data_IF_102308144211
#
_entry.id   IF_102308144211
#
_cell.length_a   1.000
_cell.length_b   1.000
_cell.length_c   1.000
_cell.angle_alpha   90.00
_cell.angle_beta   90.00
_cell.angle_gamma   90.00
#
_symmetry.space_group_name_H-M   'P 1'
#
loop_
_entity.id
_entity.type
_entity.pdbx_description
1 polymer ?
#
# COMPACT_ATOMS: atom_id res chain seq x y z
N UNK A 1 -6.83 -11.26 32.39
CA UNK A 1 -8.39 -11.47 32.42
C UNK A 1 -8.81 -9.98 32.42
N UNK A 2 -9.96 -9.88 32.17
CA UNK A 2 -10.91 -8.58 32.06
C UNK A 2 -12.01 -9.03 32.83
N UNK A 3 -12.47 -7.65 33.59
CA UNK A 3 -13.41 -7.24 34.11
C UNK A 3 -14.18 -6.29 33.88
N UNK A 4 -15.57 -5.67 33.29
CA UNK A 4 -15.97 -4.55 33.18
C UNK A 4 -15.64 -3.64 34.07
N UNK A 5 -15.15 -1.96 33.59
CA UNK A 5 -15.42 -1.26 34.93
C UNK A 5 -13.96 -1.29 36.03
N UNK A 6 -12.83 -2.17 35.80
CA UNK A 6 -12.36 -2.49 36.59
C UNK A 6 -10.93 -2.78 35.91
N UNK A 7 -9.80 -2.13 36.32
CA UNK A 7 -8.26 -2.64 36.09
C UNK A 7 -7.82 -3.67 36.77
N UNK A 8 -7.15 -4.19 35.57
CA UNK A 8 -6.14 -5.51 35.97
C UNK A 8 -4.87 -4.41 36.52
N UNK A 9 -4.34 -5.23 37.96
CA UNK A 9 -3.15 -4.97 38.61
C UNK A 9 -2.75 -5.87 39.21
N UNK A 10 -2.65 -7.07 38.43
CA UNK A 10 -1.48 -8.12 38.86
C UNK A 10 -2.54 -9.61 39.56
N UNK A 11 -1.23 -9.95 39.31
CA UNK A 11 -2.25 -11.98 40.42
C UNK A 11 -0.97 -11.57 41.40
N UNK A 12 -1.97 -12.04 42.87
CA UNK A 12 -1.56 -12.02 44.17
C UNK A 12 -1.15 -13.64 44.39
N UNK A 13 -0.54 -13.87 45.70
CA UNK A 13 -0.52 -15.15 46.03
C UNK A 13 -1.56 -15.05 47.03
N UNK A 14 -2.16 -14.47 47.77
CA UNK A 14 -3.03 -14.06 49.12
C UNK A 14 -4.11 -13.32 48.16
N UNK A 15 -5.49 -13.19 49.39
CA UNK A 15 -6.87 -12.25 48.79
C UNK A 15 -6.25 -11.46 49.10
N UNK A 16 -5.54 -11.08 50.44
CA UNK A 16 -5.27 -9.68 50.79
C UNK A 16 -4.47 -8.47 49.96
N UNK A 17 -3.89 -9.07 48.81
CA UNK A 17 -3.48 -8.23 48.21
C UNK A 17 -1.74 -8.42 48.70
N UNK A 18 -1.15 -8.65 49.30
CA UNK A 18 -0.41 -8.34 50.07
C UNK A 18 1.02 -8.48 49.33
N UNK A 19 1.14 -9.70 48.49
CA UNK A 19 2.42 -10.36 47.76
C UNK A 19 1.81 -10.54 46.44
N UNK A 20 2.17 -9.64 45.67
CA UNK A 20 2.14 -9.95 44.32
C UNK A 20 2.84 -11.35 43.65
N UNK A 21 2.41 -11.77 42.81
CA UNK A 21 2.96 -13.18 42.04
C UNK A 21 4.55 -12.67 41.14
N UNK A 22 5.36 -13.11 41.49
CA UNK A 22 6.57 -12.78 40.66
C UNK A 22 5.96 -14.48 39.31
N UNK A 23 6.13 -14.48 38.36
CA UNK A 23 6.40 -15.32 37.53
C UNK A 23 7.12 -16.13 36.72
N UNK A 24 8.29 -15.29 37.57
CA UNK A 24 10.07 -16.03 37.30
C UNK A 24 10.08 -17.14 38.64
N UNK A 25 9.39 -17.30 39.80
CA UNK A 25 9.59 -17.98 40.90
C UNK A 25 8.94 -19.26 39.97
N UNK A 26 9.61 -20.46 40.73
CA UNK A 26 8.75 -21.66 40.33
C UNK A 26 8.50 -22.04 41.03
N UNK A 27 7.05 -23.29 40.84
CA UNK A 27 6.10 -23.34 41.05
C UNK A 27 6.60 -24.70 41.55
N UNK A 28 6.69 -24.80 43.02
CA UNK A 28 7.25 -26.08 43.94
C UNK A 28 5.47 -26.85 44.77
N UNK A 29 4.32 -26.49 44.73
CA UNK A 29 3.06 -26.40 45.29
C UNK A 29 1.97 -25.96 44.61
N UNK A 30 0.49 -27.03 44.73
CA UNK A 30 -0.62 -26.31 44.32
C UNK A 30 -0.38 -24.92 45.08
N UNK A 31 -1.30 -24.13 44.41
CA UNK A 31 -1.39 -22.59 44.58
C UNK A 31 -2.40 -21.91 44.02
N UNK A 32 -3.54 -21.11 44.69
CA UNK A 32 -4.16 -19.89 43.98
C UNK A 32 -4.10 -18.95 43.59
N UNK A 33 -3.62 -18.21 42.55
CA UNK A 33 -3.65 -16.96 42.26
C UNK A 33 -4.91 -15.91 42.53
N UNK A 34 -4.83 -14.56 43.07
CA UNK A 34 -6.04 -13.94 43.05
C UNK A 34 -5.43 -12.98 42.45
N UNK A 35 -6.62 -12.54 41.30
CA UNK A 35 -6.74 -11.43 40.41
C UNK A 35 -7.24 -9.96 41.34
N UNK A 36 -6.01 -9.04 41.27
CA UNK A 36 -6.05 -7.86 41.83
C UNK A 36 -7.47 -6.92 41.24
N UNK A 37 -8.09 -6.48 41.38
CA UNK A 37 -9.11 -5.54 40.50
C UNK A 37 -9.47 -4.31 41.17
N UNK A 38 -8.77 -2.90 40.71
CA UNK A 38 -9.10 -1.76 40.86
C UNK A 38 -10.46 -1.31 40.06
N UNK A 39 -11.01 -0.56 40.67
CA UNK A 39 -12.45 0.16 39.67
C UNK A 39 -11.67 1.54 39.21
N UNK A 40 -12.04 1.27 37.53
CA UNK A 40 -11.66 2.32 36.39
C UNK A 40 -12.64 3.35 36.64
N UNK A 41 -12.14 4.62 36.67
CA UNK A 41 -12.89 6.03 36.36
C UNK A 41 -13.22 5.89 34.49
N UNK A 42 -14.40 5.50 34.47
CA UNK A 42 -14.80 5.44 33.25
C UNK A 42 -14.92 6.67 32.58
N UNK A 43 -14.23 6.53 31.14
CA UNK A 43 -14.48 7.86 29.90
C UNK A 43 -15.45 7.70 29.23
N UNK A 44 -16.57 8.29 29.48
CA UNK A 44 -17.94 8.42 28.30
C UNK A 44 -17.55 8.96 27.53
N UNK A 45 -16.86 10.09 27.50
CA UNK A 45 -16.76 11.34 25.78
C UNK A 45 -14.97 11.47 25.86
N UNK A 46 -14.81 11.42 24.18
CA UNK A 46 -13.49 11.96 23.86
C UNK A 46 -13.80 12.75 23.11
N UNK A 47 -12.74 14.22 23.21
CA UNK A 47 -12.64 14.86 21.99
C UNK A 47 -10.98 14.80 21.09
N UNK A 48 -11.83 14.39 19.75
CA UNK A 48 -10.72 14.66 19.33
C UNK A 48 -10.81 15.98 17.96
N UNK A 49 -9.33 16.13 17.84
CA UNK A 49 -9.55 17.16 16.27
C UNK A 49 -8.42 16.98 15.66
N UNK A 50 -8.08 16.99 14.60
CA UNK A 50 -7.55 17.55 13.42
C UNK A 50 -7.98 18.47 12.94
N UNK A 51 -6.88 18.70 11.11
CA UNK A 51 -7.12 19.90 10.71
C UNK A 51 -7.90 19.35 9.11
N UNK A 52 -8.36 18.45 9.05
CA UNK A 52 -9.48 18.36 8.10
C UNK A 52 -10.80 18.18 8.73
N UNK A 53 -11.64 18.64 8.22
CA UNK A 53 -12.76 18.37 8.54
C UNK A 53 -13.65 17.73 7.38
N UNK A 54 -14.75 16.82 7.84
CA UNK A 54 -16.21 16.10 7.25
C UNK A 54 -16.01 16.94 5.55
N UNK A 55 -16.05 15.91 4.86
CA UNK A 55 -16.14 16.97 3.37
C UNK A 55 -14.85 17.86 2.64
N UNK A 56 -14.24 17.49 3.45
CA UNK A 56 -12.96 18.76 3.04
C UNK A 56 -11.86 18.01 3.02
N UNK A 57 -11.88 16.58 2.16
CA UNK A 57 -10.78 15.69 1.59
C UNK A 57 -10.77 16.28 0.16
N UNK A 58 -9.38 17.03 0.23
CA UNK A 58 -9.13 17.47 -1.82
C UNK A 58 -7.81 15.79 -1.76
N UNK A 59 -8.53 16.03 -3.29
CA UNK A 59 -8.10 15.30 -4.58
C UNK A 59 -6.20 15.82 -4.61
N UNK A 60 -5.91 14.82 -4.80
CA UNK A 60 -3.81 14.84 -4.53
C UNK A 60 -3.61 14.65 -2.97
N UNK A 61 -2.30 14.92 -2.61
CA UNK A 61 -1.52 13.92 -1.52
C UNK A 61 -2.36 14.64 -0.63
N UNK A 62 -2.23 13.72 0.56
CA UNK A 62 -3.48 14.07 1.80
C UNK A 62 -2.06 14.79 2.45
N UNK A 63 -2.45 15.89 3.51
CA UNK A 63 -1.57 16.61 4.20
C UNK A 63 -1.20 15.56 5.64
N UNK A 64 -0.26 16.42 6.00
CA UNK A 64 0.54 15.90 7.09
C UNK A 64 -0.94 16.13 8.33
N UNK A 65 -1.26 15.27 8.80
CA UNK A 65 -2.51 15.69 10.04
C UNK A 65 -1.95 15.48 11.26
N UNK A 66 -2.56 16.50 11.95
CA UNK A 66 -2.21 17.06 13.65
C UNK A 66 -3.15 16.51 14.05
N UNK A 67 -3.17 15.41 15.00
CA UNK A 67 -4.51 14.90 15.79
C UNK A 67 -3.74 15.32 17.16
N UNK A 68 -4.87 15.82 17.71
CA UNK A 68 -5.27 16.51 18.95
C UNK A 68 -6.68 16.00 19.53
N UNK A 69 -6.53 15.81 21.27
CA UNK A 69 -7.37 15.99 21.90
C UNK A 69 -7.38 16.92 23.20
N UNK A 70 -8.55 17.61 23.39
CA UNK A 70 -8.98 17.74 25.14
C UNK A 70 -9.53 17.18 25.88
N UNK A 71 -9.40 16.13 25.79
CA UNK A 71 -10.13 14.91 26.76
C UNK A 71 -8.40 14.80 28.14
N UNK A 72 -8.78 14.82 29.39
CA UNK A 72 -7.47 14.93 30.15
C UNK A 72 -6.75 14.14 30.39
N UNK A 73 -7.75 12.82 30.24
CA UNK A 73 -7.68 11.34 30.57
C UNK A 73 -7.25 10.04 29.64
N UNK A 74 -6.85 11.30 28.57
CA UNK A 74 -6.21 10.28 27.42
C UNK A 74 -4.84 11.10 26.96
N UNK A 75 -4.47 10.11 25.72
CA UNK A 75 -2.86 10.92 25.13
C UNK A 75 -3.36 10.27 23.51
N UNK A 76 -2.77 11.02 22.71
CA UNK A 76 -2.69 10.51 21.15
C UNK A 76 -1.53 10.11 20.63
N UNK A 77 -1.33 8.45 20.74
CA UNK A 77 -0.18 8.10 19.92
C UNK A 77 -0.14 8.72 18.41
N UNK A 78 0.45 9.62 18.27
CA UNK A 78 0.56 10.25 16.80
C UNK A 78 1.48 9.38 15.90
N UNK A 79 2.71 8.40 16.31
CA UNK A 79 3.27 7.60 15.61
C UNK A 79 2.42 6.70 15.05
N UNK A 80 1.41 6.02 15.59
CA UNK A 80 0.73 5.15 15.59
C UNK A 80 -1.16 5.52 14.77
N UNK A 81 -0.92 6.85 15.12
CA UNK A 81 -2.09 7.72 14.08
C UNK A 81 -1.80 7.76 12.72
N UNK A 82 -2.72 7.63 12.06
CA UNK A 82 -2.54 7.59 10.47
C UNK A 82 -3.64 7.55 9.81
N UNK A 83 -3.54 8.25 8.07
CA UNK A 83 -4.48 8.15 7.19
C UNK A 83 -5.42 6.96 7.22
N UNK A 84 -6.59 6.82 7.09
CA UNK A 84 -7.43 5.28 6.51
C UNK A 84 -7.75 5.39 5.79
N UNK A 85 -8.16 4.70 4.26
CA UNK A 85 -9.35 4.23 3.54
C UNK A 85 -9.96 3.73 3.90
N UNK A 86 -11.78 3.46 3.55
CA UNK A 86 -12.95 2.67 3.38
C UNK A 86 -12.39 1.12 2.29
N UNK A 87 -12.14 0.09 2.75
CA UNK A 87 -12.15 -0.76 1.71
C UNK A 87 -13.15 -1.22 1.14
N UNK A 88 -13.44 -1.84 0.30
CA UNK A 88 -14.90 -2.55 -0.78
C UNK A 88 -15.49 -3.49 -0.10
N UNK A 89 -15.08 -4.28 1.31
CA UNK A 89 -15.59 -4.98 2.15
C UNK A 89 -16.35 -3.96 3.13
N UNK A 90 -16.49 -2.90 3.44
CA UNK A 90 -16.46 -1.61 4.53
C UNK A 90 -15.84 -1.62 5.62
N UNK A 91 -14.59 -2.48 5.67
CA UNK A 91 -13.49 -1.87 6.38
C UNK A 91 -12.42 -0.93 6.43
N UNK A 92 -12.36 -0.07 7.34
CA UNK A 92 -11.45 0.36 7.44
C UNK A 92 -9.69 -0.04 7.42
N UNK A 93 -9.05 0.49 6.38
CA UNK A 93 -7.46 0.28 6.40
C UNK A 93 -6.82 0.97 7.34
N UNK A 94 -6.28 0.63 8.42
CA UNK A 94 -5.89 1.09 9.30
C UNK A 94 -4.36 1.33 9.43
N UNK A 95 -3.77 0.38 8.74
CA UNK A 95 -2.29 0.43 8.59
C UNK A 95 -1.68 0.45 6.89
N UNK A 96 -0.51 1.55 7.22
CA UNK A 96 0.31 1.36 6.19
C UNK A 96 0.27 2.77 5.07
N UNK A 97 -0.71 3.63 5.10
CA UNK A 97 -0.84 5.31 4.20
C UNK A 97 0.44 5.74 5.00
N UNK A 98 1.77 5.84 4.44
CA UNK A 98 2.37 6.86 4.86
C UNK A 98 2.51 8.30 4.30
N UNK A 99 2.20 8.08 2.70
CA UNK A 99 2.00 9.39 2.06
C UNK A 99 0.80 9.06 0.84
N UNK A 100 -0.67 8.46 1.08
CA UNK A 100 -1.69 8.29 0.08
C UNK A 100 -2.25 9.58 -0.42
N UNK A 101 -2.57 9.14 -1.90
CA UNK A 101 -3.31 10.04 -2.51
C UNK A 101 -4.64 10.39 -2.63
N UNK A 102 -4.99 10.97 -2.39
CA UNK A 102 -7.19 10.92 -2.61
C UNK A 102 -7.23 11.18 -3.42
N UNK A 103 -8.09 10.54 -4.12
CA UNK A 103 -8.75 10.01 -5.67
C UNK A 103 -10.14 10.57 -5.53
N UNK A 104 -10.86 11.11 -6.93
CA UNK A 104 -12.08 11.22 -7.03
C UNK A 104 -12.53 10.25 -7.72
N UNK A 105 -12.82 8.99 -7.30
CA UNK A 105 -13.27 7.90 -7.77
C UNK A 105 -14.94 7.91 -7.29
N UNK A 106 -15.23 8.78 -6.97
CA UNK A 106 -16.47 8.41 -6.21
C UNK A 106 -17.12 7.79 -5.20
N UNK A 107 -16.04 6.85 -4.96
CA UNK A 107 -16.45 4.81 -4.21
C UNK A 107 -15.21 5.11 -2.78
N UNK A 108 -13.82 5.74 -3.19
CA UNK A 108 -13.02 5.26 -1.57
C UNK A 108 -13.92 7.24 -0.66
N UNK A 109 -14.01 6.41 0.92
CA UNK A 109 -14.08 7.11 1.55
C UNK A 109 -12.92 7.05 2.42
N UNK A 110 -12.10 8.18 2.81
CA UNK A 110 -10.47 8.73 3.65
C UNK A 110 -11.24 9.08 5.07
N UNK A 111 -10.50 8.24 5.94
CA UNK A 111 -10.58 8.88 7.13
C UNK A 111 -9.40 8.72 7.91
N UNK A 112 -9.51 9.76 8.86
CA UNK A 112 -7.74 9.58 10.00
C UNK A 112 -8.29 8.45 11.18
N UNK A 113 -7.39 7.16 11.24
CA UNK A 113 -7.23 6.85 12.58
C UNK A 113 -6.32 7.46 13.72
N UNK A 114 -7.20 7.74 14.85
CA UNK A 114 -6.38 7.98 16.22
C UNK A 114 -6.07 6.51 17.03
N UNK A 115 -4.87 6.57 17.58
CA UNK A 115 -4.48 6.06 17.95
C UNK A 115 -4.79 6.52 19.86
N UNK A 116 -5.65 6.26 20.33
CA UNK A 116 -5.85 6.89 21.40
C UNK A 116 -5.45 6.06 22.41
N UNK A 117 -4.47 6.24 23.58
CA UNK A 117 -4.21 5.39 24.64
C UNK A 117 -4.69 6.48 26.17
N UNK A 118 -5.50 5.26 27.16
CA UNK A 118 -6.25 5.72 28.22
C UNK A 118 -4.66 5.84 29.47
N UNK A 119 -4.85 7.47 30.05
CA UNK A 119 -4.02 7.09 31.42
C UNK A 119 -4.00 5.92 32.26
N UNK A 120 -3.09 6.04 33.26
CA UNK A 120 -3.57 5.20 33.98
C UNK A 120 -4.43 5.51 35.34
N UNK A 121 -5.30 4.60 35.91
CA UNK A 121 -6.34 4.79 36.28
C UNK A 121 -8.02 4.59 35.74
N UNK A 122 -8.03 4.68 34.79
CA UNK A 122 -8.56 5.24 33.48
C UNK A 122 -8.95 3.78 32.39
N UNK A 123 -10.81 3.86 31.92
CA UNK A 123 -10.82 2.89 30.81
C UNK A 123 -11.56 3.68 29.96
N UNK A 124 -12.06 3.29 28.82
CA UNK A 124 -13.00 3.73 27.78
C UNK A 124 -14.71 3.13 27.83
N UNK A 125 -15.31 4.08 28.14
CA UNK A 125 -16.74 3.19 28.40
C UNK A 125 -17.27 2.57 27.21
N UNK A 126 -18.44 1.51 27.67
CA UNK A 126 -19.10 0.31 26.74
C UNK A 126 -19.38 1.47 25.55
N UNK A 127 -20.79 2.20 25.90
CA UNK A 127 -21.26 3.45 25.47
C UNK A 127 -20.36 4.66 24.71
N UNK A 128 -19.27 4.88 24.82
CA UNK A 128 -18.02 6.17 24.45
C UNK A 128 -18.76 6.88 23.34
N UNK A 129 -19.19 8.09 23.72
CA UNK A 129 -19.21 9.24 22.83
C UNK A 129 -17.96 9.81 22.16
N UNK A 130 -17.95 10.03 20.70
CA UNK A 130 -16.68 10.42 20.18
C UNK A 130 -17.20 11.78 19.55
N UNK A 131 -16.34 13.37 20.00
CA UNK A 131 -16.76 14.41 19.41
C UNK A 131 -15.33 14.51 18.45
N UNK A 132 -15.54 14.85 17.32
CA UNK A 132 -14.64 15.57 16.07
C UNK A 132 -14.76 17.04 16.03
N UNK A 133 -13.70 17.55 16.09
CA UNK A 133 -13.70 19.06 15.57
C UNK A 133 -14.91 19.84 16.30
N UNK A 134 -15.26 19.77 17.48
CA UNK A 134 -16.82 19.80 17.92
C UNK A 134 -17.78 19.55 17.55
N UNK A 135 -17.83 18.50 16.56
CA UNK A 135 -19.47 17.82 16.22
C UNK A 135 -19.47 16.17 16.65
N UNK A 136 -20.72 16.08 17.53
CA UNK A 136 -20.82 14.26 17.46
C UNK A 136 -20.72 13.59 16.17
N UNK A 137 -19.77 12.98 16.25
CA UNK A 137 -19.65 12.13 15.49
C UNK A 137 -19.47 10.35 15.84
N UNK A 138 -20.27 10.16 17.18
CA UNK A 138 -20.36 9.20 17.68
C UNK A 138 -21.04 7.79 16.41
N UNK A 139 -21.82 7.67 16.03
CA UNK A 139 -22.54 6.76 15.29
C UNK A 139 -21.79 6.52 13.59
N UNK A 140 -20.82 7.34 13.00
CA UNK A 140 -20.29 7.17 11.80
C UNK A 140 -18.73 6.58 12.39
N UNK A 141 -17.95 6.81 13.45
CA UNK A 141 -16.74 6.30 14.06
C UNK A 141 -16.87 5.14 14.03
N UNK A 142 -15.61 4.21 13.36
CA UNK A 142 -14.88 2.84 13.85
C UNK A 142 -14.31 2.93 14.77
N UNK A 143 -14.43 2.02 16.11
CA UNK A 143 -13.76 1.99 17.61
C UNK A 143 -13.37 0.94 17.36
N UNK A 144 -12.04 0.57 17.27
CA UNK A 144 -11.36 -1.17 17.41
C UNK A 144 -10.74 -0.54 19.35
N UNK A 145 -11.23 -1.31 20.38
CA UNK A 145 -10.90 -0.95 21.86
C UNK A 145 -10.20 -2.24 21.47
N UNK A 146 -8.85 -1.88 22.50
CA UNK A 146 -7.94 -2.34 23.47
C UNK A 146 -8.04 -2.63 24.94
N UNK A 147 -6.86 -3.01 25.28
CA UNK A 147 -5.96 -3.14 26.68
C UNK A 147 -6.10 -1.65 27.36
N UNK A 148 -4.79 -1.00 26.31
CA UNK A 148 -4.40 0.25 26.85
C UNK A 148 -5.29 1.96 25.82
N UNK A 149 -6.17 1.17 25.50
CA UNK A 149 -7.14 2.33 24.56
C UNK A 149 -7.95 1.96 23.69
N UNK A 150 -7.57 2.65 22.52
CA UNK A 150 -8.65 2.39 21.37
C UNK A 150 -8.12 2.53 20.17
N UNK A 151 -8.17 2.21 18.75
CA UNK A 151 -7.81 2.81 17.43
C UNK A 151 -9.56 3.33 17.20
N UNK A 152 -9.68 5.00 16.90
CA UNK A 152 -10.94 5.70 16.59
C UNK A 152 -10.92 6.01 15.04
N UNK A 153 -11.07 5.41 14.23
CA UNK A 153 -11.14 5.94 13.00
C UNK A 153 -12.41 7.37 12.49
N UNK A 154 -12.25 7.62 11.97
CA UNK A 154 -13.37 9.24 11.78
C UNK A 154 -13.10 8.97 10.49
N UNK A 155 -14.35 9.34 9.68
CA UNK A 155 -14.90 9.27 8.73
C UNK A 155 -14.83 10.68 8.08
N UNK A 156 -14.24 11.34 7.54
CA UNK A 156 -13.79 12.53 6.75
C UNK A 156 -14.51 12.51 5.28
N UNK A 157 -15.29 11.47 4.75
CA UNK A 157 -16.04 11.72 3.78
C UNK A 157 -15.13 11.32 2.23
N UNK A 158 -15.60 11.35 1.20
CA UNK A 158 -15.09 11.23 -0.20
C UNK A 158 -14.03 12.19 -0.46
N UNK A 159 -12.92 12.22 -1.51
CA UNK A 159 -12.03 13.19 -1.82
C UNK A 159 -12.96 14.22 -2.61
N UNK A 160 -12.87 15.42 -2.51
CA UNK A 160 -13.37 16.62 -3.24
C UNK A 160 -12.37 16.94 -4.32
N UNK A 161 -12.87 17.71 -5.45
CA UNK A 161 -12.03 18.38 -6.58
C UNK A 161 -12.30 17.47 -7.71
N UNK A 162 -11.22 18.22 -8.80
CA UNK A 162 -11.27 17.42 -9.96
C UNK A 162 -9.83 16.39 -9.46
N UNK A 163 -10.23 14.90 -10.25
CA UNK A 163 -9.58 13.79 -10.26
C UNK A 163 -7.62 14.27 -10.89
N UNK A 164 -6.22 13.87 -9.87
CA UNK A 164 -5.59 14.18 -10.34
C UNK A 164 -4.96 13.42 -11.43
N UNK A 165 -5.09 13.47 -12.42
CA UNK A 165 -4.65 12.65 -13.73
C UNK A 165 -2.90 13.04 -14.01
N UNK A 166 -2.62 11.84 -14.62
CA UNK A 166 -1.36 11.43 -14.82
C UNK A 166 -1.06 11.15 -15.97
N UNK A 167 0.34 11.68 -16.89
CA UNK A 167 0.48 11.06 -18.16
C UNK A 167 1.41 10.23 -18.74
N UNK A 168 1.04 9.17 -19.16
CA UNK A 168 2.57 8.20 -19.26
C UNK A 168 2.70 8.38 -20.91
N UNK A 169 3.58 8.02 -20.55
CA UNK A 169 4.65 8.48 -22.38
C UNK A 169 5.13 7.32 -22.72
N UNK A 170 4.85 6.42 -23.96
CA UNK A 170 5.84 5.05 -24.12
C UNK A 170 6.85 5.82 -25.31
N UNK A 171 7.53 5.60 -25.10
CA UNK A 171 9.28 5.49 -25.91
C UNK A 171 9.12 4.33 -26.71
N UNK A 172 8.78 4.14 -27.70
CA UNK A 172 9.15 2.56 -28.28
C UNK A 172 10.50 2.63 -28.65
N UNK A 173 11.65 3.21 -28.49
CA UNK A 173 12.49 3.10 -29.11
C UNK A 173 12.80 2.79 -30.30
N UNK A 174 12.76 3.39 -31.28
CA UNK A 174 12.58 2.98 -33.02
C UNK A 174 11.34 1.81 -33.10
N UNK A 175 11.04 1.34 -31.98
CA UNK A 175 9.49 0.40 -32.35
C UNK A 175 8.21 1.28 -32.61
N UNK A 176 6.95 0.62 -33.39
CA UNK A 176 5.79 1.18 -33.23
C UNK A 176 5.18 1.80 -32.39
N UNK A 177 4.87 3.12 -32.73
CA UNK A 177 4.35 3.75 -31.71
C UNK A 177 2.89 3.53 -31.25
N UNK A 178 3.31 3.79 -29.37
CA UNK A 178 2.35 3.34 -28.88
C UNK A 178 1.28 4.61 -28.03
N UNK A 179 0.55 5.04 -28.10
CA UNK A 179 -0.01 6.38 -27.69
C UNK A 179 0.20 6.05 -25.97
N UNK A 180 -0.01 7.32 -25.85
CA UNK A 180 0.14 7.77 -24.08
C UNK A 180 -0.86 7.20 -23.64
N UNK A 181 -1.16 6.83 -22.44
CA UNK A 181 -2.48 6.94 -21.24
C UNK A 181 -2.63 8.20 -20.26
N UNK A 182 -3.40 8.24 -20.10
CA UNK A 182 -4.00 9.29 -18.75
C UNK A 182 -4.50 7.94 -17.87
N UNK A 183 -3.91 8.27 -16.52
CA UNK A 183 -4.32 7.32 -15.63
C UNK A 183 -4.66 8.71 -14.41
N UNK A 184 -6.13 8.26 -13.40
CA UNK A 184 -5.78 8.98 -12.28
C UNK A 184 -4.68 8.35 -11.10
N UNK A 185 -4.59 9.42 -10.47
CA UNK A 185 -3.46 9.07 -9.13
C UNK A 185 -4.23 7.91 -8.71
N UNK A 186 -3.34 7.27 -8.05
CA UNK A 186 -3.58 6.03 -7.49
C UNK A 186 -3.79 5.03 -7.94
N UNK A 187 -4.08 4.85 -9.25
CA UNK A 187 -4.66 3.82 -10.40
C UNK A 187 -3.81 3.01 -11.23
N UNK A 188 -3.54 1.65 -11.24
CA UNK A 188 -2.67 1.06 -12.22
C UNK A 188 -2.57 1.33 -13.50
N UNK A 189 -1.59 1.68 -14.25
CA UNK A 189 -1.61 1.62 -15.91
C UNK A 189 -1.97 0.31 -16.36
N UNK A 190 -2.74 0.56 -17.37
CA UNK A 190 -2.76 -0.98 -18.22
C UNK A 190 -2.04 -0.87 -19.51
N UNK A 191 -1.26 -2.14 -19.32
CA UNK A 191 -0.33 -2.40 -20.21
C UNK A 191 -0.17 -2.54 -21.76
N UNK A 192 0.24 -1.58 -22.65
CA UNK A 192 -0.01 -1.54 -24.31
C UNK A 192 -0.73 -2.90 -24.78
N UNK A 193 -1.36 -2.91 -25.25
CA UNK A 193 -1.83 -3.90 -26.29
C UNK A 193 -2.76 -4.06 -27.71
N UNK A 194 -1.73 -4.08 -28.42
CA UNK A 194 -0.84 -4.90 -29.18
C UNK A 194 0.72 -4.70 -28.22
N UNK A 195 1.93 -4.97 -28.01
CA UNK A 195 2.82 -4.82 -27.56
C UNK A 195 3.64 -4.00 -28.86
N UNK A 196 4.92 -2.96 -28.55
CA UNK A 196 5.50 -2.64 -30.04
C UNK A 196 5.91 -3.69 -30.56
N UNK A 197 6.10 -3.42 -31.86
CA UNK A 197 7.40 -3.68 -32.83
C UNK A 197 8.46 -3.16 -32.95
N UNK A 198 9.25 -3.94 -33.61
CA UNK A 198 10.80 -3.70 -34.33
C UNK A 198 11.20 -4.46 -35.29
N UNK A 199 11.74 -4.93 -36.14
CA UNK A 199 11.83 -5.26 -37.24
C UNK A 199 13.57 -5.91 -36.56
N UNK A 200 13.79 -6.50 -36.57
CA UNK A 200 14.78 -7.16 -36.34
C UNK A 200 14.75 -7.78 -34.71
N UNK A 201 14.35 -7.07 -34.16
CA UNK A 201 13.85 -7.33 -32.33
C UNK A 201 13.11 -7.89 -31.80
N UNK A 202 13.22 -8.40 -30.80
CA UNK A 202 12.00 -8.88 -29.71
C UNK A 202 12.37 -8.01 -28.73
N UNK A 203 10.54 -7.63 -28.17
CA UNK A 203 10.52 -6.64 -27.16
C UNK A 203 10.38 -7.33 -26.02
N UNK A 204 11.26 -6.74 -24.80
CA UNK A 204 11.66 -7.61 -23.65
C UNK A 204 10.51 -6.96 -22.30
N UNK A 205 10.00 -5.54 -22.62
CA UNK A 205 8.99 -5.08 -21.93
C UNK A 205 9.42 -3.55 -21.54
N UNK A 206 8.79 -2.72 -20.95
CA UNK A 206 8.69 -1.59 -20.56
C UNK A 206 9.73 -0.60 -19.60
N UNK A 207 10.60 -0.05 -19.12
CA UNK A 207 11.51 0.13 -18.37
C UNK A 207 11.29 2.10 -17.83
N UNK A 208 11.15 2.08 -16.36
CA UNK A 208 10.98 3.18 -16.27
C UNK A 208 12.31 4.92 -16.01
N UNK A 209 13.34 4.01 -17.36
CA UNK A 209 14.28 4.43 -17.20
C UNK A 209 15.16 4.09 -18.78
N UNK A 210 15.87 5.02 -19.33
CA UNK A 210 15.90 4.87 -20.82
C UNK A 210 17.51 4.01 -20.57
N UNK A 211 18.32 3.82 -19.50
CA UNK A 211 19.45 2.93 -19.19
C UNK A 211 18.97 1.47 -18.81
N UNK A 212 17.70 1.48 -18.50
CA UNK A 212 17.12 -0.20 -18.92
C UNK A 212 17.37 -0.97 -17.25
N UNK A 213 17.41 0.33 -15.94
CA UNK A 213 18.12 -0.43 -15.00
C UNK A 213 16.66 -0.79 -14.42
N UNK A 214 15.53 0.06 -14.12
CA UNK A 214 14.66 -0.73 -13.76
C UNK A 214 13.32 -0.93 -14.44
N UNK A 215 12.81 -2.45 -14.32
CA UNK A 215 11.60 -2.86 -15.12
C UNK A 215 10.29 -2.11 -14.54
N UNK A 216 9.33 -1.80 -15.68
CA UNK A 216 8.27 -1.32 -14.73
C UNK A 216 7.47 -2.02 -14.14
N UNK A 217 6.78 -2.33 -13.70
CA UNK A 217 5.48 -3.02 -12.91
C UNK A 217 4.20 -2.77 -12.95
N UNK A 218 3.35 -3.07 -13.83
CA UNK A 218 1.74 -2.27 -13.95
C UNK A 218 0.92 -2.58 -13.23
N UNK A 219 1.88 -3.06 -12.07
CA UNK A 219 0.69 -3.56 -10.73
C UNK A 219 0.84 -2.22 -9.54
N UNK A 220 2.04 -1.65 -9.46
CA UNK A 220 2.64 -0.29 -9.34
C UNK A 220 1.18 0.76 -9.34
N UNK A 221 0.87 1.15 -8.36
CA UNK A 221 -0.13 2.15 -8.83
C UNK A 221 0.73 3.82 -9.12
N UNK A 222 -0.25 4.18 -10.23
CA UNK A 222 0.65 5.36 -10.46
C UNK A 222 0.30 6.69 -9.78
N UNK A 223 1.84 7.35 -9.37
CA UNK A 223 1.96 8.39 -8.29
C UNK A 223 2.33 9.95 -8.83
N UNK A 224 3.03 9.74 -10.38
CA UNK A 224 3.67 10.68 -11.33
C UNK A 224 3.58 10.39 -12.87
N UNK A 225 3.32 11.77 -13.61
CA UNK A 225 3.69 11.29 -15.23
C UNK A 225 5.04 11.07 -15.01
N UNK A 226 5.28 10.43 -15.89
CA UNK A 226 6.26 9.84 -16.41
C UNK A 226 6.30 9.26 -17.81
N UNK A 227 7.39 8.83 -18.69
CA UNK A 227 8.25 8.19 -19.88
C UNK A 227 8.50 6.56 -19.18
N UNK A 228 7.93 5.87 -19.98
CA UNK A 228 8.12 4.50 -20.15
C UNK A 228 9.11 3.78 -21.48
N UNK A 229 10.17 3.41 -21.40
CA UNK A 229 10.77 3.15 -22.39
C UNK A 229 10.81 1.59 -23.02
N UNK A 230 10.60 1.20 -24.12
CA UNK A 230 10.68 0.17 -24.46
C UNK A 230 12.30 -0.45 -24.56
N UNK A 231 12.24 -1.79 -24.09
CA UNK A 231 13.83 -2.48 -24.21
C UNK A 231 13.67 -3.51 -25.18
N UNK A 232 14.34 -3.71 -25.81
CA UNK A 232 14.68 -4.31 -27.25
C UNK A 232 16.05 -5.32 -26.86
N UNK A 233 15.85 -6.56 -27.49
CA UNK A 233 17.13 -7.60 -27.87
C UNK A 233 17.13 -7.96 -29.17
N UNK A 234 18.04 -7.93 -30.29
CA UNK A 234 18.26 -8.26 -31.24
C UNK A 234 18.11 -9.44 -31.52
N UNK A 235 17.33 -9.88 -32.68
CA UNK A 235 17.34 -11.05 -32.88
C UNK A 235 18.30 -11.49 -34.04
N UNK A 236 18.43 -13.00 -33.40
CA UNK A 236 20.28 -13.54 -33.91
C UNK A 236 19.40 -14.65 -34.69
N UNK A 237 19.93 -14.47 -36.54
CA UNK A 237 19.21 -15.41 -37.10
C UNK A 237 20.41 -16.54 -37.58
N UNK A 238 20.35 -18.01 -38.15
CA UNK A 238 21.24 -18.53 -38.84
C UNK A 238 21.12 -18.89 -40.69
N UNK A 239 21.95 -18.38 -41.30
CA UNK A 239 21.74 -18.52 -42.82
C UNK A 239 22.14 -20.16 -43.01
N UNK A 240 21.19 -20.87 -43.81
CA UNK A 240 21.79 -22.56 -44.28
C UNK A 240 21.51 -22.38 -45.64
N UNK A 241 22.93 -22.98 -46.05
CA UNK A 241 22.84 -23.10 -47.46
C UNK A 241 23.02 -24.71 -48.36
N UNK A 242 21.75 -24.85 -48.72
CA UNK A 242 21.37 -26.08 -49.61
C UNK A 242 21.54 -25.94 -51.34
N UNK A 243 22.20 -26.95 -51.57
CA UNK A 243 22.87 -27.23 -52.79
C UNK A 243 21.97 -27.42 -53.29
N UNK A 244 20.49 -27.48 -53.07
CA UNK A 244 19.22 -28.19 -54.19
C UNK A 244 19.63 -28.97 -55.77
N UNK A 245 20.40 -30.08 -55.26
CA UNK A 245 20.85 -30.88 -56.39
C UNK A 245 22.37 -30.87 -56.91
N UNK A 246 22.83 -29.85 -56.79
CA UNK A 246 24.19 -29.99 -56.76
C UNK A 246 25.11 -30.35 -55.70
N UNK A 247 26.47 -30.21 -55.95
CA UNK A 247 27.41 -31.12 -55.27
C UNK A 247 28.23 -29.75 -54.37
N UNK A 248 29.11 -30.46 -53.25
CA UNK A 248 29.67 -29.52 -52.30
C UNK A 248 28.74 -29.40 -51.12
N UNK A 249 29.57 -28.23 -49.92
CA UNK A 249 28.90 -27.67 -48.70
C UNK A 249 29.20 -26.21 -48.73
N UNK A 250 28.44 -25.71 -48.07
CA UNK A 250 28.97 -24.22 -47.20
C UNK A 250 28.34 -24.34 -45.84
N UNK A 251 29.08 -23.93 -44.72
CA UNK A 251 28.91 -24.57 -43.74
C UNK A 251 27.89 -22.92 -43.34
N UNK A 252 27.00 -23.40 -42.25
CA UNK A 252 25.88 -22.23 -41.85
C UNK A 252 26.62 -20.94 -40.96
N UNK A 253 26.17 -19.80 -41.27
CA UNK A 253 26.48 -18.69 -40.62
C UNK A 253 25.60 -18.21 -39.28
N UNK A 254 25.36 -18.42 -38.73
CA UNK A 254 25.13 -18.28 -37.01
C UNK A 254 25.15 -16.97 -37.09
N UNK A 255 23.95 -16.33 -35.64
CA UNK A 255 24.17 -15.23 -34.74
C UNK A 255 24.57 -13.77 -35.87
N UNK A 256 23.79 -14.16 -37.11
CA UNK A 256 23.44 -13.09 -38.25
C UNK A 256 22.35 -11.82 -37.45
N UNK A 257 22.50 -10.86 -37.46
CA UNK A 257 21.66 -9.73 -37.33
C UNK A 257 21.96 -8.79 -38.36
N UNK A 258 20.28 -8.11 -38.69
CA UNK A 258 20.38 -6.69 -39.67
C UNK A 258 21.00 -7.45 -41.50
N UNK A 259 21.80 -6.40 -41.61
CA UNK A 259 22.11 -6.91 -43.01
C UNK A 259 23.54 -8.04 -43.18
N UNK A 260 23.21 -8.86 -44.26
CA UNK A 260 24.55 -9.77 -44.27
C UNK A 260 25.00 -10.10 -45.56
N UNK A 261 25.86 -9.92 -46.00
CA UNK A 261 26.79 -9.69 -47.56
C UNK A 261 27.20 -11.50 -47.29
N UNK A 262 26.18 -11.79 -48.62
CA UNK A 262 26.63 -12.98 -48.95
C UNK A 262 28.01 -13.79 -49.29
N UNK A 263 28.14 -14.70 -49.29
CA UNK A 263 29.51 -15.38 -48.95
C UNK A 263 29.39 -15.68 -50.81
N UNK A 264 30.86 -15.94 -51.74
CA UNK A 264 30.89 -16.59 -52.67
C UNK A 264 29.82 -18.02 -52.59
N UNK A 265 29.53 -18.83 -53.98
CA UNK A 265 28.89 -19.89 -54.32
C UNK A 265 30.00 -20.74 -54.22
N UNK A 266 30.15 -21.79 -53.40
CA UNK A 266 31.06 -23.09 -53.43
C UNK A 266 30.22 -24.19 -53.76
N UNK A 267 28.86 -23.80 -54.37
CA UNK A 267 28.70 -25.05 -54.89
C UNK A 267 28.98 -25.44 -56.70
N UNK A 268 29.15 -26.75 -56.91
CA UNK A 268 28.47 -27.29 -58.34
C UNK A 268 27.38 -27.55 -58.63
N UNK A 269 26.90 -26.90 -59.87
CA UNK A 269 25.54 -27.12 -60.62
C UNK A 269 25.64 -28.93 -60.91
N UNK A 270 24.14 -29.29 -60.73
CA UNK A 270 24.51 -30.65 -61.25
C UNK A 270 24.70 -31.11 -62.45
N UNK A 271 24.89 -32.41 -62.74
CA UNK A 271 25.38 -32.77 -63.97
C UNK A 271 24.31 -33.19 -64.83
#
# INVERSE_FOLDING_TARGET
PTKDKYLFRGWYEDSTFSKEFDFNTPISSDMTLYANWEAANSINEIRLAGDVQYGNVQVGTLPSFNPRTTTDSITIDRTNSNWAYKMQNGLWSRFGLKTPTAVNDGKTYYGYDFCVKTNDGYQLASDLKVIYNGEDVTSTVDIMKTSWGAYVTVDLGKANGTPVVYTITFNSNDGTLVPSQNVNAGEKLTEPTPAPTKVGFTFVGWYEDSTFSKKFDFNTPITDSMTLYAKWTENKYTLTFDANGGTGSMAPKADLTGEYTLPANEFTAPS
#
